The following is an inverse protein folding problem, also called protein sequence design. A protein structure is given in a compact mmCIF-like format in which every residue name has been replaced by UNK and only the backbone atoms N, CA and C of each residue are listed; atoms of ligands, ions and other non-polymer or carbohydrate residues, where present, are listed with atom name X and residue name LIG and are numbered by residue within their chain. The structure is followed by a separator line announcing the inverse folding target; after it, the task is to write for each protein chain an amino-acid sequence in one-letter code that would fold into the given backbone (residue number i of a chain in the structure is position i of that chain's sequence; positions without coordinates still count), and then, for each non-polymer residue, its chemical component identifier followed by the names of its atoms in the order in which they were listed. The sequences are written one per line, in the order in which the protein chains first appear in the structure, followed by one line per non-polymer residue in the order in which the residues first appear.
data_IF_889311962458
#
_entry.id   IF_889311962458
#
_cell.length_a   1.000
_cell.length_b   1.000
_cell.length_c   1.000
_cell.angle_alpha   90.00
_cell.angle_beta   90.00
_cell.angle_gamma   90.00
#
_symmetry.space_group_name_H-M   'P 1'
#
loop_
_entity.id
_entity.type
_entity.pdbx_description
1 polymer ?
#
# COMPACT_ATOMS: atom_id res chain seq x y z
N UNK A 1 4.56 8.56 6.74
CA UNK A 1 4.52 9.61 5.20
C UNK A 1 3.42 10.04 5.10
N UNK A 2 3.67 11.07 4.01
CA UNK A 2 2.55 11.73 3.37
C UNK A 2 1.78 13.19 4.28
N UNK A 3 2.74 13.85 4.80
CA UNK A 3 2.47 15.04 5.59
C UNK A 3 2.42 16.02 4.33
N UNK A 4 2.58 16.44 3.20
CA UNK A 4 2.46 17.56 2.45
C UNK A 4 1.05 17.39 1.84
N UNK A 5 1.04 15.74 1.22
CA UNK A 5 -0.54 15.54 1.08
C UNK A 5 -1.68 16.25 2.33
N UNK A 6 -1.37 15.84 3.64
CA UNK A 6 -2.50 16.11 4.35
C UNK A 6 -2.59 17.40 4.98
N UNK A 7 -1.50 18.42 4.60
CA UNK A 7 -0.98 19.80 4.66
C UNK A 7 -1.76 20.54 3.59
N UNK A 8 -1.62 20.24 1.97
CA UNK A 8 -2.54 20.74 1.32
C UNK A 8 -3.81 20.38 1.54
N UNK A 9 -4.56 19.13 1.92
CA UNK A 9 -6.06 18.98 2.32
C UNK A 9 -6.87 19.76 3.66
N UNK A 10 -5.50 20.21 4.08
CA UNK A 10 -6.23 21.03 5.72
C UNK A 10 -6.19 22.29 5.10
N UNK A 11 -5.34 23.06 4.27
CA UNK A 11 -5.37 24.37 3.79
C UNK A 11 -6.38 24.45 2.93
N UNK A 12 -7.37 23.68 2.46
CA UNK A 12 -8.35 23.72 1.75
C UNK A 12 -9.50 24.24 2.41
N UNK A 13 -9.62 23.60 3.85
CA UNK A 13 -10.68 24.14 5.03
C UNK A 13 -10.12 25.13 5.52
N UNK A 14 -9.39 25.68 5.48
CA UNK A 14 -8.65 26.82 6.06
C UNK A 14 -8.10 25.92 7.88
N UNK A 15 -7.79 24.91 7.85
CA UNK A 15 -7.04 24.08 8.73
C UNK A 15 -5.41 24.20 8.54
N UNK A 16 -4.60 24.53 9.69
CA UNK A 16 -3.32 24.09 10.03
C UNK A 16 -2.75 23.44 10.70
N UNK A 17 -2.22 22.46 10.17
CA UNK A 17 -1.65 21.30 11.49
C UNK A 17 -0.15 21.93 12.15
N UNK A 18 -0.07 21.87 13.53
CA UNK A 18 0.39 22.50 14.34
C UNK A 18 1.87 21.15 14.64
N UNK A 19 3.20 20.97 14.64
CA UNK A 19 3.96 20.36 14.97
C UNK A 19 4.44 20.59 16.08
N UNK A 20 4.08 19.45 17.51
CA UNK A 20 4.56 19.75 18.50
C UNK A 20 5.57 18.84 18.61
N UNK A 21 6.70 19.24 19.28
CA UNK A 21 8.11 18.40 19.48
C UNK A 21 8.02 17.74 20.94
N UNK A 22 6.73 16.27 20.95
CA UNK A 22 7.50 15.82 22.14
C UNK A 22 8.23 14.29 21.75
N UNK A 23 9.02 14.22 21.90
CA UNK A 23 10.15 13.09 22.05
C UNK A 23 9.82 11.78 23.06
N UNK A 24 8.45 11.09 22.74
CA UNK A 24 8.10 10.11 23.78
C UNK A 24 8.72 8.60 23.11
N UNK A 25 9.15 8.54 21.66
CA UNK A 25 9.55 7.14 21.17
C UNK A 25 10.79 7.44 20.27
N UNK A 26 11.64 6.23 20.40
CA UNK A 26 12.68 6.24 19.08
C UNK A 26 12.37 6.62 17.85
N UNK A 27 12.42 7.17 17.04
CA UNK A 27 12.03 7.30 15.20
C UNK A 27 12.63 6.38 14.64
N UNK A 28 13.99 5.80 15.20
CA UNK A 28 14.55 4.78 14.76
C UNK A 28 13.72 3.40 14.41
N UNK A 29 12.97 2.92 15.66
CA UNK A 29 11.85 2.22 15.79
C UNK A 29 10.76 2.15 15.06
N UNK A 30 9.97 3.41 14.94
CA UNK A 30 8.74 3.21 14.43
C UNK A 30 8.96 2.92 13.06
N UNK A 31 10.05 3.98 12.49
CA UNK A 31 10.25 3.53 10.77
C UNK A 31 10.39 2.42 10.30
N UNK A 32 11.17 1.49 10.94
CA UNK A 32 11.42 -0.04 11.08
C UNK A 32 10.20 -0.72 11.12
N UNK A 33 9.43 -0.54 12.17
CA UNK A 33 8.23 -0.83 12.63
C UNK A 33 6.81 -0.67 10.96
N UNK A 34 7.15 0.60 10.81
CA UNK A 34 6.11 0.83 9.23
C UNK A 34 6.59 0.31 8.14
N UNK A 35 7.89 0.09 8.00
CA UNK A 35 8.61 -0.71 6.95
C UNK A 35 8.09 -2.17 7.02
N UNK A 36 8.37 -2.79 8.06
CA UNK A 36 7.40 -4.16 8.00
C UNK A 36 6.35 -4.50 7.79
N UNK A 37 5.34 -3.24 8.63
CA UNK A 37 4.11 -3.62 8.27
C UNK A 37 3.55 -3.31 6.81
N UNK A 38 4.58 -2.20 6.33
CA UNK A 38 4.07 -2.06 4.40
C UNK A 38 4.88 -3.61 3.64
N UNK A 39 6.06 -3.96 4.34
CA UNK A 39 5.95 -5.09 3.55
C UNK A 39 5.35 -6.16 3.98
N UNK A 40 4.54 -6.62 4.90
CA UNK A 40 3.60 -7.60 5.09
C UNK A 40 2.64 -7.38 3.83
N UNK A 41 1.94 -6.17 3.93
CA UNK A 41 0.56 -6.01 3.60
C UNK A 41 1.18 -6.50 1.97
N UNK A 42 2.33 -5.72 1.84
CA UNK A 42 2.34 -6.14 0.51
C UNK A 42 2.40 -7.47 -0.18
N UNK A 43 3.15 -8.25 0.89
CA UNK A 43 3.55 -9.41 0.72
C UNK A 43 2.68 -10.48 0.28
N UNK A 44 1.29 -10.18 1.24
CA UNK A 44 0.05 -10.84 0.98
C UNK A 44 -0.30 -10.14 -0.19
N UNK A 45 -0.68 -9.19 -0.43
CA UNK A 45 -1.28 -8.67 -1.96
C UNK A 45 -0.52 -9.51 -3.20
N UNK A 46 0.57 -9.36 -3.04
CA UNK A 46 1.71 -10.03 -4.59
C UNK A 46 1.19 -11.65 -4.28
N UNK A 47 1.46 -12.13 -3.31
CA UNK A 47 1.30 -13.70 -3.15
C UNK A 47 -0.37 -13.58 -3.61
N UNK A 48 -1.32 -12.85 -3.60
CA UNK A 48 -2.66 -13.17 -3.57
C UNK A 48 -2.96 -13.28 -5.50
N UNK A 49 -1.96 -12.14 -6.12
CA UNK A 49 -2.13 -11.81 -6.91
C UNK A 49 -1.48 -13.03 -7.99
N UNK A 50 -0.05 -13.95 -7.47
CA UNK A 50 0.74 -14.79 -8.07
C UNK A 50 -0.26 -15.89 -8.21
N UNK A 51 -0.87 -16.34 -7.34
CA UNK A 51 -1.86 -17.38 -7.17
C UNK A 51 -3.17 -17.45 -7.87
N UNK A 52 -4.02 -16.46 -7.71
CA UNK A 52 -5.03 -15.87 -8.94
C UNK A 52 -4.48 -16.14 -10.60
N UNK A 53 -3.05 -15.59 -10.81
CA UNK A 53 -2.34 -15.69 -12.24
C UNK A 53 -2.50 -17.20 -12.36
N UNK A 54 -2.20 -18.37 -11.42
CA UNK A 54 -1.88 -19.71 -11.23
C UNK A 54 -2.81 -19.94 -11.56
N UNK A 55 -3.89 -19.73 -11.06
CA UNK A 55 -5.61 -20.16 -11.01
C UNK A 55 -6.08 -20.15 -12.49
N UNK A 56 -6.12 -18.89 -12.91
CA UNK A 56 -6.44 -18.57 -14.51
C UNK A 56 -6.17 -19.00 -15.44
N UNK A 57 -4.28 -19.50 -15.20
CA UNK A 57 -3.68 -20.07 -16.11
C UNK A 57 -4.54 -21.80 -16.36
N UNK A 58 -4.63 -22.35 -15.37
CA UNK A 58 -4.92 -23.57 -14.75
C UNK A 58 -6.29 -23.69 -15.45
N UNK A 59 -7.19 -22.89 -15.70
CA UNK A 59 -8.64 -23.06 -16.24
C UNK A 59 -8.51 -22.83 -17.80
N UNK A 60 -8.89 -23.96 -18.40
CA UNK A 60 -8.91 -24.18 -19.71
C UNK A 60 -10.01 -23.18 -20.34
N UNK A 61 -11.12 -23.14 -19.34
CA UNK A 61 -12.02 -21.94 -20.22
C UNK A 61 -11.65 -20.60 -20.54
N UNK A 62 -11.08 -20.14 -19.30
CA UNK A 62 -10.76 -18.83 -19.02
C UNK A 62 -9.58 -18.63 -19.76
N UNK A 63 -8.29 -19.52 -19.48
CA UNK A 63 -7.48 -19.28 -20.59
C UNK A 63 -7.20 -19.48 -22.05
N UNK A 64 -8.49 -19.93 -22.42
CA UNK A 64 -9.17 -19.61 -24.12
C UNK A 64 -9.82 -18.30 -24.43
N UNK A 65 -10.63 -17.61 -23.70
CA UNK A 65 -10.86 -16.23 -23.55
C UNK A 65 -9.89 -14.99 -23.79
N UNK A 66 -8.55 -15.68 -22.92
CA UNK A 66 -7.60 -14.72 -23.07
C UNK A 66 -6.76 -14.74 -23.92
N UNK A 67 -6.65 -15.97 -25.04
CA UNK A 67 -5.58 -15.70 -26.05
C UNK A 67 -6.25 -15.34 -27.07
N UNK A 68 -8.12 -15.43 -26.81
CA UNK A 68 -8.86 -15.13 -28.42
C UNK A 68 -8.73 -13.24 -28.64
N UNK A 69 -8.69 -12.83 -27.41
CA UNK A 69 -8.92 -10.96 -26.98
C UNK A 69 -7.44 -10.33 -27.65
N UNK A 70 -6.64 -11.14 -28.12
CA UNK A 70 -5.72 -9.67 -29.35
C UNK A 70 -6.08 -9.57 -30.69
#
# INVERSE_FOLDING_TARGET
FGYDWFEKFCMKFNTTIVVVNNEDLSPQEELVQDIVSILHEFSCRLYGLRKYKKQIERDEEIAKELQDGN
#
